data_IF_888679222957
#
_entry.id   IF_888679222957
#
_cell.length_a   1.000
_cell.length_b   1.000
_cell.length_c   1.000
_cell.angle_alpha   90.00
_cell.angle_beta   90.00
_cell.angle_gamma   90.00
#
_symmetry.space_group_name_H-M   'P 1'
#
loop_
_entity.id
_entity.type
_entity.pdbx_description
1 polymer ?
#
# COMPACT_ATOMS: atom_id res chain seq x y z
N UNK A 1 11.00 -0.20 -5.40
CA UNK A 1 9.79 0.32 -4.17
C UNK A 1 8.52 -0.21 -5.06
N UNK A 2 7.78 -1.24 -4.94
CA UNK A 2 6.47 -1.88 -5.49
C UNK A 2 5.41 -1.41 -5.24
N UNK A 3 5.53 -0.52 -4.39
CA UNK A 3 3.91 0.58 -4.44
C UNK A 3 3.08 -0.17 -3.69
N UNK A 4 3.17 -1.14 -2.88
CA UNK A 4 2.09 -2.42 -1.97
C UNK A 4 1.99 -1.66 -0.77
N UNK A 5 0.92 -1.31 -0.01
CA UNK A 5 0.96 -1.42 1.15
C UNK A 5 1.29 -2.47 2.07
N UNK A 6 2.04 -1.53 3.07
CA UNK A 6 2.49 -2.53 4.05
C UNK A 6 2.03 -1.76 5.34
N UNK A 7 1.66 -3.38 6.31
CA UNK A 7 1.29 -3.33 7.66
C UNK A 7 1.98 -4.25 8.24
N UNK A 8 2.78 -4.26 9.51
CA UNK A 8 3.67 -5.10 10.09
C UNK A 8 3.39 -4.65 11.33
N UNK A 9 2.38 -4.76 11.92
CA UNK A 9 2.33 -3.82 13.70
C UNK A 9 2.75 -4.83 14.80
N UNK A 10 2.19 -5.98 14.68
CA UNK A 10 2.97 -7.27 15.66
C UNK A 10 3.87 -7.89 15.85
N UNK A 11 4.33 -7.61 14.11
CA UNK A 11 6.10 -7.84 14.65
C UNK A 11 6.86 -6.39 14.79
N UNK A 12 6.60 -5.61 14.59
CA UNK A 12 6.83 -4.09 15.19
C UNK A 12 6.93 -4.11 16.63
N UNK A 13 5.70 -4.50 17.50
CA UNK A 13 5.26 -4.61 18.62
C UNK A 13 6.40 -6.03 19.16
N UNK A 14 6.66 -6.67 18.58
CA UNK A 14 7.76 -7.72 18.97
C UNK A 14 9.03 -7.24 19.02
N UNK A 15 9.80 -7.14 17.98
CA UNK A 15 10.47 -6.50 17.90
C UNK A 15 11.00 -5.10 18.90
N UNK A 16 10.09 -4.69 19.33
CA UNK A 16 10.22 -3.13 20.41
C UNK A 16 10.38 -3.74 20.97
N UNK A 17 9.58 -4.86 21.93
CA UNK A 17 9.96 -5.68 23.32
C UNK A 17 11.20 -5.93 23.37
N UNK A 18 11.68 -6.81 22.79
CA UNK A 18 13.25 -7.08 22.96
C UNK A 18 14.10 -6.44 22.54
N UNK A 19 13.88 -5.22 21.74
CA UNK A 19 14.92 -4.34 21.67
C UNK A 19 15.17 -3.41 22.71
N UNK A 20 13.37 -3.46 23.35
CA UNK A 20 13.93 -2.52 24.83
C UNK A 20 14.03 -2.84 25.99
N UNK A 21 13.88 -4.02 26.13
CA UNK A 21 14.31 -5.00 26.86
C UNK A 21 15.98 -5.35 26.86
N UNK A 22 16.43 -5.26 25.52
CA UNK A 22 17.83 -5.12 25.01
C UNK A 22 19.25 -3.67 24.93
N UNK A 23 18.63 -2.90 25.53
CA UNK A 23 19.21 -1.43 25.79
C UNK A 23 19.46 -0.74 24.88
N UNK A 24 17.89 -1.07 23.99
CA UNK A 24 17.93 0.08 23.17
C UNK A 24 17.38 1.91 23.60
N UNK A 25 17.97 2.39 23.37
CA UNK A 25 17.48 4.23 23.71
C UNK A 25 16.69 4.35 23.17
N UNK A 26 16.88 4.39 21.97
CA UNK A 26 16.13 4.83 20.87
C UNK A 26 15.71 4.46 19.37
N UNK A 27 15.42 5.10 18.51
CA UNK A 27 15.17 4.28 17.07
C UNK A 27 15.02 5.32 16.18
N UNK A 28 15.77 5.38 14.88
CA UNK A 28 15.26 5.90 13.76
C UNK A 28 15.18 4.84 12.58
N UNK A 29 14.01 5.37 11.72
CA UNK A 29 13.10 4.58 10.84
C UNK A 29 13.21 5.34 9.77
N UNK A 30 14.10 4.94 8.65
CA UNK A 30 14.30 5.51 7.66
C UNK A 30 13.52 5.26 6.49
N UNK A 31 13.23 4.01 6.48
CA UNK A 31 12.42 2.97 5.67
C UNK A 31 11.01 3.13 5.28
N UNK A 32 10.42 4.13 5.99
CA UNK A 32 8.76 4.46 5.81
C UNK A 32 8.30 5.32 4.53
N UNK A 33 8.63 4.31 3.41
CA UNK A 33 8.77 5.12 2.21
C UNK A 33 8.18 5.27 0.60
N UNK A 34 7.28 3.97 1.12
CA UNK A 34 6.53 3.57 0.31
C UNK A 34 5.08 3.64 0.25
N UNK A 35 4.09 3.00 0.30
CA UNK A 35 2.40 3.29 -0.01
C UNK A 35 2.66 3.82 1.52
N UNK A 36 1.78 5.50 1.23
CA UNK A 36 1.45 6.41 2.05
C UNK A 36 0.09 5.43 2.79
N UNK A 37 -0.93 5.30 2.14
CA UNK A 37 -2.19 5.12 2.82
C UNK A 37 -2.40 3.84 3.98
N UNK A 38 -1.35 2.85 4.12
CA UNK A 38 -1.43 2.28 5.50
C UNK A 38 -0.33 3.02 6.15
N UNK A 39 0.56 3.39 5.92
CA UNK A 39 1.23 3.81 6.89
C UNK A 39 0.86 4.51 8.44
N UNK A 40 -0.40 5.29 8.40
CA UNK A 40 -0.63 5.09 9.60
C UNK A 40 -1.08 4.93 10.62
N UNK A 41 -1.23 3.63 10.45
CA UNK A 41 -1.20 2.34 11.68
C UNK A 41 0.12 1.70 12.09
N UNK A 42 1.08 1.79 11.17
CA UNK A 42 2.38 1.69 11.68
C UNK A 42 3.02 2.91 12.38
N UNK A 43 3.10 4.02 12.10
CA UNK A 43 3.39 5.18 12.94
C UNK A 43 2.54 5.39 14.28
N UNK A 44 1.24 5.00 14.31
CA UNK A 44 0.46 4.95 15.49
C UNK A 44 1.28 3.98 16.21
N UNK A 45 1.20 2.25 16.09
CA UNK A 45 2.07 1.76 17.26
C UNK A 45 3.08 1.96 17.53
N UNK A 46 4.07 2.73 15.98
CA UNK A 46 5.39 2.77 17.01
C UNK A 46 5.35 3.81 17.82
N UNK A 47 4.26 4.42 17.72
CA UNK A 47 4.67 5.68 18.79
C UNK A 47 4.08 5.22 20.12
N UNK A 48 3.06 4.87 20.31
CA UNK A 48 3.12 4.48 20.95
C UNK A 48 3.73 3.26 22.22
N UNK A 49 4.34 1.94 21.08
CA UNK A 49 4.96 1.71 21.93
C UNK A 49 6.51 2.40 21.83
N UNK A 50 7.06 3.55 21.80
CA UNK A 50 7.88 4.00 21.98
C UNK A 50 7.43 4.89 23.67
N UNK A 51 6.64 4.96 23.79
CA UNK A 51 5.93 5.09 25.09
C UNK A 51 6.15 3.89 25.97
N UNK A 52 5.67 2.70 25.77
CA UNK A 52 5.72 1.79 26.38
C UNK A 52 5.53 0.21 25.42
N UNK A 53 6.98 0.04 25.82
CA UNK A 53 7.05 -1.49 24.78
C UNK A 53 6.46 -2.83 24.90
N UNK A 54 5.77 -2.69 26.51
CA UNK A 54 4.87 -3.52 26.80
C UNK A 54 3.20 -3.86 26.47
N UNK A 55 2.78 -2.86 25.69
CA UNK A 55 1.50 -2.50 25.45
C UNK A 55 0.91 -4.04 24.28
N UNK A 56 -0.36 -3.90 24.82
CA UNK A 56 -1.01 -5.19 23.83
C UNK A 56 -1.37 -4.42 22.65
N UNK A 57 -0.40 -4.81 21.37
CA UNK A 57 -0.75 -3.97 20.32
C UNK A 57 -1.95 -4.50 19.72
N UNK A 58 -2.81 -5.21 20.12
CA UNK A 58 -4.26 -4.92 19.60
C UNK A 58 -5.08 -4.47 20.16
N UNK A 59 -4.24 -4.07 21.23
CA UNK A 59 -6.05 -3.04 22.10
C UNK A 59 -5.16 -1.87 21.82
N UNK A 60 -3.87 -1.72 20.88
CA UNK A 60 -3.00 -0.48 20.26
C UNK A 60 -4.43 0.18 19.18
N UNK A 61 -4.32 -1.16 18.60
CA UNK A 61 -5.02 -1.66 17.04
C UNK A 61 -6.05 -0.91 17.06
N UNK A 62 -7.06 -1.66 18.18
CA UNK A 62 -8.46 -1.32 17.99
C UNK A 62 -8.37 -0.05 18.47
N UNK A 63 -8.00 0.83 19.62
CA UNK A 63 -8.11 2.23 19.48
C UNK A 63 -7.53 3.12 18.88
N UNK A 64 -6.70 2.61 17.69
CA UNK A 64 -6.53 3.25 16.53
C UNK A 64 -7.86 3.57 15.92
N UNK A 65 -8.35 2.50 15.64
CA UNK A 65 -9.71 1.83 14.61
C UNK A 65 -10.74 2.43 15.38
N UNK A 66 -11.15 1.87 16.33
CA UNK A 66 -12.27 3.02 17.00
C UNK A 66 -12.07 4.57 16.87
N UNK A 67 -11.38 5.17 17.36
CA UNK A 67 -10.68 6.39 17.38
C UNK A 67 -10.62 7.35 16.26
N UNK A 68 -10.23 6.59 14.97
CA UNK A 68 -10.43 6.53 13.37
C UNK A 68 -11.23 6.65 12.58
N UNK A 69 -12.18 5.47 12.96
CA UNK A 69 -13.24 5.03 11.93
C UNK A 69 -14.16 4.99 12.91
N UNK A 70 -14.72 5.07 14.21
CA UNK A 70 -16.25 4.91 14.35
C UNK A 70 -16.90 3.63 14.43
N UNK A 71 -18.18 3.47 14.15
CA UNK A 71 -18.52 2.35 13.29
C UNK A 71 -18.10 1.43 12.67
N UNK A 72 -17.08 1.96 11.49
CA UNK A 72 -16.65 1.16 10.79
C UNK A 72 -15.35 0.52 11.38
N UNK A 73 -14.86 0.69 12.63
CA UNK A 73 -13.46 0.24 13.00
C UNK A 73 -12.96 -1.22 13.07
N UNK A 74 -14.03 -2.05 13.16
CA UNK A 74 -13.94 -3.43 12.99
C UNK A 74 -13.68 -3.84 11.66
N UNK A 75 -14.57 -3.33 10.85
CA UNK A 75 -13.72 -3.30 9.23
C UNK A 75 -12.80 -3.09 8.61
N UNK A 76 -12.16 -1.94 9.45
CA UNK A 76 -10.90 -1.32 9.06
C UNK A 76 -10.17 -1.76 9.68
N UNK A 77 -10.31 -2.29 10.87
CA UNK A 77 -9.57 -3.48 11.70
C UNK A 77 -8.97 -4.16 11.06
N UNK A 78 -10.38 -5.25 10.20
CA UNK A 78 -10.04 -6.60 9.04
C UNK A 78 -9.27 -6.46 7.69
N UNK A 79 -9.53 -5.19 7.21
CA UNK A 79 -8.85 -4.87 6.10
C UNK A 79 -6.99 -4.69 6.46
N UNK A 80 -6.92 -4.01 7.58
CA UNK A 80 -5.32 -3.76 8.33
C UNK A 80 -4.74 -5.15 8.17
N UNK A 81 -5.56 -5.88 9.47
CA UNK A 81 -4.73 -7.75 9.37
C UNK A 81 -4.57 -8.00 8.03
N UNK A 82 -5.34 -7.84 7.09
CA UNK A 82 -5.25 -8.49 5.56
C UNK A 82 -4.52 -8.37 5.30
N UNK A 83 -4.00 -7.24 5.46
CA UNK A 83 -2.53 -6.71 4.55
C UNK A 83 -1.62 -7.09 5.55
N UNK A 84 -1.27 -6.92 6.16
CA UNK A 84 -0.62 -7.31 7.69
C UNK A 84 0.12 -9.02 7.24
N UNK A 85 -1.27 -10.05 7.05
CA UNK A 85 -1.23 -11.24 6.54
C UNK A 85 -0.39 -11.27 5.06
N UNK A 86 -0.75 -10.68 4.15
CA UNK A 86 -0.07 -10.43 3.11
C UNK A 86 1.42 -9.84 3.34
N UNK A 87 1.61 -9.05 4.13
CA UNK A 87 3.19 -8.12 4.40
C UNK A 87 3.64 -9.75 5.01
N UNK A 88 3.17 -10.44 5.59
CA UNK A 88 3.76 -11.78 6.20
C UNK A 88 4.44 -12.54 5.21
N UNK A 89 3.29 -13.11 4.43
CA UNK A 89 3.71 -13.70 3.44
C UNK A 89 4.75 -13.46 2.31
N UNK A 90 4.97 -11.82 1.91
CA UNK A 90 5.59 -11.47 1.38
C UNK A 90 7.19 -11.56 1.87
N UNK A 91 7.28 -11.54 3.11
CA UNK A 91 8.34 -11.24 3.95
C UNK A 91 8.74 -12.71 3.84
N UNK A 92 8.09 -13.98 4.35
CA UNK A 92 8.67 -15.41 4.03
C UNK A 92 8.96 -15.80 3.31
N UNK A 93 8.59 -15.22 2.24
CA UNK A 93 8.92 -15.94 0.50
C UNK A 93 10.27 -14.77 -0.15
N UNK A 94 10.62 -14.12 0.88
CA UNK A 94 12.01 -13.45 0.22
C UNK A 94 12.79 -13.68 0.28
N UNK A 95 13.56 -13.27 -0.90
CA UNK A 95 13.40 -12.52 -2.11
C UNK A 95 12.72 -13.19 -3.20
N UNK A 96 12.21 -14.65 -3.02
CA UNK A 96 12.04 -15.29 -4.13
C UNK A 96 10.78 -14.97 -4.77
N UNK A 97 9.39 -14.04 -3.87
CA UNK A 97 7.97 -13.81 -4.18
C UNK A 97 8.44 -12.21 -4.31
N UNK A 98 7.97 -11.40 -5.70
CA UNK A 98 8.07 -10.62 -5.95
C UNK A 98 6.50 -9.50 -4.60
N UNK A 99 7.00 -8.81 -4.10
CA UNK A 99 6.02 -7.88 -3.53
C UNK A 99 4.85 -8.04 -4.24
N UNK A 100 4.38 -7.59 -5.56
CA UNK A 100 2.79 -7.23 -5.88
C UNK A 100 2.05 -8.91 -6.18
N UNK A 101 3.14 -9.89 -6.33
CA UNK A 101 2.54 -11.61 -6.68
C UNK A 101 1.13 -11.48 -6.24
N UNK A 102 1.35 -11.12 -4.49
CA UNK A 102 -0.04 -11.63 -3.96
C UNK A 102 -1.04 -10.80 -4.15
N UNK A 103 -0.62 -9.87 -4.49
CA UNK A 103 -2.23 -8.77 -5.02
C UNK A 103 -3.00 -8.96 -6.06
N UNK A 104 -3.41 -10.51 -6.20
CA UNK A 104 -4.61 -10.44 -7.69
C UNK A 104 -5.38 -9.97 -7.02
N UNK A 105 -6.06 -10.05 -8.54
CA UNK A 105 -7.61 -10.05 -8.88
C UNK A 105 -8.82 -9.95 -7.39
N UNK A 106 -8.70 -11.37 -7.11
CA UNK A 106 -9.36 -11.64 -5.97
C UNK A 106 -8.79 -11.16 -4.52
N UNK A 107 -7.63 -11.03 -4.63
CA UNK A 107 -6.91 -10.36 -3.67
C UNK A 107 -7.23 -8.64 -3.33
N UNK A 108 -7.49 -8.32 -4.68
CA UNK A 108 -7.70 -6.93 -4.43
C UNK A 108 -9.29 -6.64 -4.41
N UNK A 109 -10.03 -7.27 -5.03
CA UNK A 109 -11.65 -7.16 -4.84
C UNK A 109 -12.29 -7.67 -3.50
N UNK A 110 -11.40 -8.81 -2.81
CA UNK A 110 -11.48 -8.92 -1.27
C UNK A 110 -11.08 -7.61 -0.30
N UNK A 111 -9.85 -7.06 -0.34
CA UNK A 111 -9.79 -5.84 -0.50
C UNK A 111 -10.99 -4.80 0.01
N UNK A 112 -11.19 -4.63 -1.12
CA UNK A 112 -12.19 -3.40 -1.75
C UNK A 112 -13.46 -3.85 -0.88
N UNK A 113 -14.03 -4.74 -0.97
CA UNK A 113 -15.29 -5.57 -0.30
C UNK A 113 -15.29 -4.85 1.01
N UNK A 114 -14.06 -5.60 1.75
CA UNK A 114 -13.98 -4.43 3.15
C UNK A 114 -14.21 -3.45 3.11
N UNK A 115 -13.70 -2.43 2.19
CA UNK A 115 -13.80 -0.96 2.49
C UNK A 115 -15.24 -0.55 1.88
N UNK A 116 -15.69 -0.87 1.39
CA UNK A 116 -16.95 -1.35 1.05
C UNK A 116 -18.62 -1.30 2.10
N UNK A 117 -17.78 -2.19 2.88
CA UNK A 117 -18.03 -2.95 4.24
C UNK A 117 -18.18 -1.48 5.11
N UNK A 118 -16.88 -1.37 5.32
CA UNK A 118 -16.57 -0.04 6.09
C UNK A 118 -17.08 1.46 5.91
N UNK A 119 -17.62 1.57 4.52
CA UNK A 119 -18.19 3.05 4.07
C UNK A 119 -19.72 3.08 4.55
N UNK A 120 -20.32 1.97 3.96
CA UNK A 120 -21.94 1.86 4.55
C UNK A 120 -21.57 2.11 6.24
N UNK A 121 -21.05 1.47 6.87
CA UNK A 121 -21.19 1.41 8.39
C UNK A 121 -21.23 2.82 8.73
N UNK A 122 -20.03 3.66 8.20
CA UNK A 122 -19.43 4.97 8.15
C UNK A 122 -20.94 6.00 8.45
N UNK A 123 -21.05 6.82 9.22
CA UNK A 123 -22.00 7.66 9.54
C UNK A 123 -21.72 9.17 9.34
N UNK A 124 -20.79 9.67 9.93
CA UNK A 124 -19.66 10.64 10.06
C UNK A 124 -18.80 11.13 8.92
N UNK A 125 -18.93 12.00 8.42
CA UNK A 125 -17.69 12.80 7.07
C UNK A 125 -16.46 12.21 7.50
N UNK A 126 -15.85 12.34 8.47
CA UNK A 126 -14.32 11.84 8.65
C UNK A 126 -13.83 10.72 9.01
N UNK A 127 -14.24 9.50 9.18
CA UNK A 127 -14.49 8.49 8.95
C UNK A 127 -14.70 7.85 7.93
N UNK A 128 -15.41 8.92 6.73
CA UNK A 128 -15.44 8.50 5.26
C UNK A 128 -14.68 8.72 4.58
N UNK A 129 -13.83 10.28 4.88
CA UNK A 129 -12.99 10.54 4.15
C UNK A 129 -11.91 9.83 4.49
N UNK A 130 -11.81 9.31 5.69
CA UNK A 130 -10.19 8.26 5.98
C UNK A 130 -10.45 7.08 5.24
N UNK A 131 -11.24 6.51 5.01
CA UNK A 131 -12.08 4.85 4.06
C UNK A 131 -11.64 5.47 3.01
N UNK A 132 -12.03 6.40 2.30
CA UNK A 132 -11.64 7.01 0.84
C UNK A 132 -9.96 7.08 0.77
N UNK A 133 -9.36 7.73 1.50
CA UNK A 133 -7.89 7.56 1.46
C UNK A 133 -7.28 6.05 1.57
N UNK A 134 -7.78 5.37 1.98
CA UNK A 134 -7.27 3.77 2.02
C UNK A 134 -7.70 3.04 0.78
N UNK A 135 -8.94 3.64 0.63
CA UNK A 135 -9.40 2.89 -1.17
C UNK A 135 -8.69 3.67 -2.41
N UNK A 136 -8.19 5.26 -1.86
CA UNK A 136 -7.22 5.48 -3.14
C UNK A 136 -6.12 4.99 -2.98
N UNK A 137 -5.42 4.43 -1.79
CA UNK A 137 -4.01 3.07 -1.89
C UNK A 137 -4.38 2.13 -2.45
N UNK A 138 -5.42 1.44 -2.56
CA UNK A 138 -5.82 0.35 -2.96
C UNK A 138 -5.81 0.00 -4.49
N UNK A 139 -6.42 1.32 -4.76
CA UNK A 139 -6.44 1.72 -6.66
C UNK A 139 -5.33 1.54 -6.93
N UNK A 140 -4.50 2.21 -6.36
CA UNK A 140 -3.26 2.46 -7.08
C UNK A 140 -2.74 0.83 -7.09
N UNK A 141 -2.67 0.28 -6.15
CA UNK A 141 -1.79 -0.84 -5.39
C UNK A 141 -2.29 -2.04 -7.17
N UNK A 142 -3.72 -1.91 -6.98
CA UNK A 142 -4.17 -2.89 -8.16
C UNK A 142 -3.30 -2.33 -9.87
N UNK A 143 -3.35 -0.98 -10.02
CA UNK A 143 -2.82 -1.09 -11.21
C UNK A 143 -1.64 -1.21 -11.50
N UNK A 144 -0.86 -0.68 -10.08
CA UNK A 144 0.45 -0.94 -10.26
C UNK A 144 1.20 -2.24 -9.98
N UNK A 145 0.42 -3.20 -9.15
CA UNK A 145 0.09 -4.22 -9.22
C UNK A 145 0.43 -5.59 -10.52
N UNK A 146 -0.56 -4.96 -11.39
CA UNK A 146 -1.53 -5.52 -12.92
C UNK A 146 0.04 -4.86 -13.78
N UNK A 147 0.72 -3.71 -13.15
CA UNK A 147 1.50 -3.40 -14.34
C UNK A 147 3.04 -4.48 -14.32
N UNK A 148 3.21 -5.03 -12.97
CA UNK A 148 4.00 -6.10 -12.40
C UNK A 148 4.11 -7.09 -13.29
N UNK A 149 2.83 -7.82 -13.00
CA UNK A 149 1.85 -8.72 -13.29
C UNK A 149 2.42 -9.23 -14.71
N UNK A 150 2.07 -8.18 -15.61
CA UNK A 150 2.26 -8.30 -16.96
C UNK A 150 3.82 -8.10 -16.96
N UNK A 151 4.74 -7.64 -16.35
CA UNK A 151 6.20 -7.73 -16.82
C UNK A 151 6.41 -9.11 -16.51
N UNK A 152 5.97 -9.54 -15.38
CA UNK A 152 6.33 -11.09 -14.91
C UNK A 152 5.91 -12.23 -16.54
N UNK A 153 4.61 -11.75 -16.56
CA UNK A 153 4.18 -12.52 -17.92
C UNK A 153 4.91 -12.56 -19.28
N UNK A 154 5.21 -11.41 -19.64
CA UNK A 154 6.45 -11.32 -20.83
C UNK A 154 7.79 -11.43 -19.98
N UNK A 155 8.23 -11.40 -18.89
CA UNK A 155 9.73 -12.26 -18.82
C UNK A 155 9.08 -13.92 -19.00
N UNK A 156 8.42 -14.40 -18.31
CA UNK A 156 7.90 -15.86 -18.61
C UNK A 156 7.74 -16.61 -19.91
N UNK A 157 6.76 -15.35 -20.71
CA UNK A 157 6.85 -15.76 -22.27
C UNK A 157 8.10 -15.57 -23.07
N UNK A 158 9.43 -15.54 -22.96
CA UNK A 158 10.61 -15.20 -23.14
C UNK A 158 10.65 -14.19 -24.08
N UNK A 159 9.60 -13.20 -23.59
CA UNK A 159 9.98 -11.28 -23.75
C UNK A 159 9.80 -11.24 -25.25
N UNK A 160 8.85 -11.92 -25.16
CA UNK A 160 7.93 -11.95 -26.68
C UNK A 160 6.46 -10.67 -26.55
N UNK A 161 6.59 -9.82 -27.16
CA UNK A 161 5.70 -8.80 -26.78
C UNK A 161 4.45 -9.41 -27.73
N UNK A 162 3.47 -9.67 -27.86
CA UNK A 162 2.52 -9.93 -28.86
C UNK A 162 1.39 -8.98 -28.34
N UNK A 163 1.26 -8.65 -29.77
CA UNK A 163 -0.32 -7.91 -29.57
C UNK A 163 -1.12 -7.23 -28.86
N UNK A 164 -2.06 -8.61 -28.82
CA UNK A 164 -2.77 -8.07 -27.23
C UNK A 164 -2.29 -8.28 -25.98
N UNK A 165 -1.04 -8.96 -25.45
CA UNK A 165 0.07 -8.01 -24.48
C UNK A 165 0.52 -6.50 -24.11
N UNK A 166 0.74 -5.76 -25.82
CA UNK A 166 1.13 -4.61 -25.40
C UNK A 166 -0.03 -4.10 -25.01
N UNK A 167 -0.95 -4.14 -25.79
CA UNK A 167 -2.62 -3.68 -25.67
C UNK A 167 -2.79 -3.30 -24.27
N UNK A 168 -2.28 -4.53 -23.37
CA UNK A 168 -2.58 -4.62 -22.03
C UNK A 168 -1.70 -3.71 -21.16
N UNK A 169 -0.48 -4.18 -21.58
CA UNK A 169 0.86 -3.12 -21.11
C UNK A 169 -0.09 -1.44 -21.28
N UNK A 170 -0.30 -1.35 -22.39
CA UNK A 170 -0.19 0.06 -22.98
C UNK A 170 -1.73 0.55 -22.36
N UNK A 171 -2.09 0.14 -22.10
CA UNK A 171 -3.76 0.18 -21.10
C UNK A 171 -3.63 0.61 -19.31
N UNK A 172 -2.81 -0.46 -19.03
CA UNK A 172 -2.93 -0.52 -17.45
C UNK A 172 -1.12 0.50 -17.26
N UNK A 173 -0.69 0.57 -17.57
CA UNK A 173 0.81 1.61 -17.50
C UNK A 173 -0.23 2.90 -18.19
N UNK A 174 -0.80 3.55 -18.93
CA UNK A 174 -1.45 4.39 -19.05
C UNK A 174 -2.09 5.08 -18.05
N UNK A 175 -3.24 3.99 -17.70
CA UNK A 175 -3.51 4.25 -16.36
C UNK A 175 -3.18 4.71 -14.98
N UNK A 176 -1.74 3.40 -14.66
CA UNK A 176 -0.88 3.93 -13.62
C UNK A 176 -0.32 5.39 -13.89
N UNK A 177 -0.13 5.69 -15.34
CA UNK A 177 0.46 7.17 -14.85
C UNK A 177 0.01 8.27 -14.66
N UNK A 178 -1.74 8.21 -15.34
CA UNK A 178 -3.15 9.23 -14.72
C UNK A 178 -3.12 9.29 -13.76
N UNK A 179 -3.43 8.35 -12.64
CA UNK A 179 -3.35 7.75 -11.74
C UNK A 179 -2.68 8.16 -10.85
N UNK A 180 -1.45 8.15 -11.14
CA UNK A 180 -0.14 8.47 -10.29
C UNK A 180 -0.14 10.08 -10.15
N UNK A 181 -0.40 10.75 -11.60
CA UNK A 181 -0.60 12.58 -11.59
C UNK A 181 -1.53 12.90 -10.74
N UNK A 182 -2.98 12.06 -10.93
CA UNK A 182 -4.11 12.57 -10.02
C UNK A 182 -3.69 12.51 -8.22
N UNK A 183 -3.14 11.32 -7.84
CA UNK A 183 -2.88 11.51 -6.60
C UNK A 183 -1.76 12.70 -5.90
N UNK A 184 -0.63 12.40 -7.17
CA UNK A 184 0.16 13.85 -6.55
C UNK A 184 -0.89 15.32 -6.87
N UNK A 185 -1.47 14.95 -7.83
CA UNK A 185 -1.70 16.87 -7.76
C UNK A 185 -2.75 17.10 -6.95
N UNK A 186 -3.75 16.24 -6.68
CA UNK A 186 -4.90 16.31 -5.50
C UNK A 186 -4.94 16.05 -4.49
N UNK A 187 -4.04 14.63 -4.01
CA UNK A 187 -4.36 13.87 -2.81
C UNK A 187 -2.96 14.43 -2.02
N UNK A 188 -2.73 15.51 -1.28
CA UNK A 188 -1.24 16.20 -0.44
C UNK A 188 -1.11 15.17 0.87
N UNK A 189 -1.97 14.04 1.35
CA UNK A 189 -1.77 13.21 2.29
C UNK A 189 -1.22 11.99 1.99
N UNK A 190 -0.81 11.72 0.03
CA UNK A 190 -0.16 10.80 -0.14
C UNK A 190 1.74 11.23 0.06
N UNK A 191 1.56 11.36 1.25
CA UNK A 191 3.39 11.18 1.66
C UNK A 191 4.05 10.71 0.43
N UNK A 192 5.06 10.56 -0.10
CA UNK A 192 6.15 9.88 -0.76
C UNK A 192 5.30 9.19 -1.89
N UNK A 193 4.29 9.68 -2.65
CA UNK A 193 3.57 9.26 -3.92
C UNK A 193 4.83 9.04 -4.92
N UNK A 194 5.06 10.61 -4.63
CA UNK A 194 5.99 10.69 -6.00
C UNK A 194 7.36 9.55 -6.09
N UNK A 195 7.25 9.15 -4.67
CA UNK A 195 8.89 8.31 -5.06
C UNK A 195 8.43 6.48 -5.12
N UNK A 196 7.17 6.33 -5.48
CA UNK A 196 6.63 5.19 -5.71
C UNK A 196 6.06 5.49 -7.18
N UNK A 197 5.39 6.52 -7.41
CA UNK A 197 5.00 7.10 -8.71
C UNK A 197 6.33 7.22 -9.46
N UNK A 198 7.04 7.71 -9.41
CA UNK A 198 8.32 8.05 -10.60
C UNK A 198 9.69 6.93 -10.39
N UNK A 199 9.84 6.25 -8.59
CA UNK A 199 10.96 5.45 -8.78
C UNK A 199 10.47 4.15 -9.51
N UNK A 200 9.64 3.44 -9.51
CA UNK A 200 8.96 2.24 -10.41
C UNK A 200 9.36 2.25 -11.85
N UNK A 201 9.19 3.35 -13.05
CA UNK A 201 9.26 3.69 -14.11
C UNK A 201 10.32 2.79 -14.75
N UNK A 202 11.48 2.82 -14.27
CA UNK A 202 12.59 1.83 -14.95
C UNK A 202 12.40 0.92 -14.95
N UNK A 203 11.78 -0.29 -14.32
CA UNK A 203 11.67 -1.27 -14.79
C UNK A 203 10.57 -1.62 -15.59
N UNK A 204 9.13 -0.86 -16.32
CA UNK A 204 8.23 -1.16 -17.11
C UNK A 204 9.33 -0.55 -18.67
N UNK A 205 10.08 0.05 -18.60
CA UNK A 205 10.98 0.33 -19.69
C UNK A 205 11.21 -0.58 -21.20
N UNK A 206 11.72 -2.07 -20.76
CA UNK A 206 11.69 -2.98 -21.40
C UNK A 206 10.20 -3.72 -21.87
N UNK A 207 9.24 -3.11 -21.80
CA UNK A 207 8.07 -3.13 -22.38
C UNK A 207 7.45 -2.33 -23.58
N UNK A 208 8.75 -1.55 -23.76
CA UNK A 208 8.72 -0.86 -25.08
C UNK A 208 7.30 0.05 -24.72
N UNK A 209 7.09 0.54 -23.94
CA UNK A 209 5.95 1.50 -22.97
C UNK A 209 6.98 2.91 -22.85
N UNK A 210 5.98 4.34 -23.36
CA UNK A 210 6.71 5.48 -23.71
C UNK A 210 5.42 6.23 -22.81
N UNK A 211 6.34 7.17 -21.50
CA UNK A 211 4.71 7.89 -20.99
C UNK A 211 4.09 8.64 -21.60
N UNK A 212 3.04 9.23 -21.32
CA UNK A 212 2.23 10.24 -22.20
C UNK A 212 3.38 11.63 -21.76
N UNK A 213 2.84 12.62 -22.88
CA UNK A 213 3.24 13.44 -22.45
C UNK A 213 2.33 14.46 -21.55
N UNK A 214 3.22 14.93 -20.07
CA UNK A 214 2.38 16.18 -19.44
C UNK A 214 1.88 17.28 -20.31
N UNK A 215 0.38 17.45 -19.75
CA UNK A 215 -0.14 18.97 -20.55
C UNK A 215 0.85 19.98 -19.83
N UNK A 216 0.62 21.02 -20.85
CA UNK A 216 1.32 22.17 -20.35
C UNK A 216 0.53 22.26 -19.16
N UNK A 217 1.13 22.76 -18.14
CA UNK A 217 0.26 23.48 -16.73
C UNK A 217 -0.03 25.08 -17.47
N UNK A 218 -0.48 25.49 -17.46
CA UNK A 218 -1.17 27.05 -18.16
C UNK A 218 -1.37 27.70 -16.43
N UNK A 219 -0.29 28.48 -16.32
CA UNK A 219 -0.03 29.20 -15.23
C UNK A 219 -1.42 29.80 -14.37
#
# INVERSE_FOLDING_TARGET
RYGTPVVYVHKLAQDFRYLAHNSMIGTDLDSCTHHWATQGLNYYVAARLHWNPDLDVDAVVDDYCQSGFGDSADSVKRYFMRIEELTNEIAAASPALHPTTPYTSEVIEQLRSILDEADREASAPKPRARIAFLRRGLEYTEVHASAYHLLAEFDEGGRKMTPELKMRVHATLNQNWELSREILLKDFKAINVSRVAWGGWGNFNRLGWKSPTAPKVVK
#
